data_IF_407980760971
#
_entry.id   IF_407980760971
#
_cell.length_a   1.000
_cell.length_b   1.000
_cell.length_c   1.000
_cell.angle_alpha   90.00
_cell.angle_beta   90.00
_cell.angle_gamma   90.00
#
_symmetry.space_group_name_H-M   'P 1'
#
loop_
_entity.id
_entity.type
_entity.pdbx_description
1 polymer ?
#
# COMPACT_ATOMS: atom_id res chain seq x y z
N UNK A 1 35.42 5.70 -0.97
CA UNK A 1 34.12 5.53 -1.71
C UNK A 1 33.55 4.48 -1.00
N UNK A 2 32.43 5.04 -0.11
CA UNK A 2 31.62 3.92 0.75
C UNK A 2 30.74 3.10 -0.24
N UNK A 3 30.68 1.56 0.05
CA UNK A 3 29.85 0.89 -0.34
C UNK A 3 28.97 0.30 0.56
N UNK A 4 27.53 0.37 0.30
CA UNK A 4 26.44 -0.13 1.69
C UNK A 4 25.66 -1.48 0.72
N UNK A 5 25.18 -2.18 1.81
CA UNK A 5 24.51 -2.89 1.21
C UNK A 5 23.15 -2.47 1.66
N UNK A 6 22.25 -2.47 0.71
CA UNK A 6 20.61 -1.53 0.87
C UNK A 6 19.64 -2.45 0.37
N UNK A 7 18.41 -2.45 1.05
CA UNK A 7 17.13 -3.43 0.61
C UNK A 7 16.23 -2.28 0.10
N UNK A 8 15.85 -2.15 -0.77
CA UNK A 8 14.83 -0.68 -1.45
C UNK A 8 13.78 -1.89 -1.78
N UNK A 9 12.19 -1.89 -0.97
CA UNK A 9 11.22 -2.75 -0.98
C UNK A 9 9.82 -1.75 -1.49
N UNK A 10 9.02 -2.08 -2.26
CA UNK A 10 8.54 -1.29 -3.10
C UNK A 10 8.46 -1.07 -4.49
N UNK A 11 9.37 -1.35 -4.81
CA UNK A 11 10.24 -0.48 -5.89
C UNK A 11 9.74 -1.65 -7.47
N UNK A 12 9.94 -0.90 -8.27
CA UNK A 12 9.23 -1.50 -9.75
C UNK A 12 10.46 -0.92 -10.90
N UNK A 13 10.58 -2.09 -11.72
CA UNK A 13 11.49 -1.51 -12.82
C UNK A 13 10.75 -0.90 -13.71
N UNK A 14 11.43 0.61 -14.19
CA UNK A 14 10.75 0.98 -15.53
C UNK A 14 10.37 0.62 -16.53
N UNK A 15 11.26 -0.58 -17.22
CA UNK A 15 11.11 -1.49 -18.51
C UNK A 15 11.08 -2.79 -17.72
N UNK A 16 10.47 -3.02 -16.84
CA UNK A 16 9.83 -4.49 -16.13
C UNK A 16 9.04 -5.31 -17.58
N UNK A 17 9.42 -6.79 -17.71
CA UNK A 17 9.06 -7.50 -19.20
C UNK A 17 9.40 -6.49 -20.35
N UNK A 18 9.59 -6.03 -20.07
CA UNK A 18 10.37 -5.52 -21.59
C UNK A 18 12.25 -5.04 -22.03
N UNK A 19 12.65 -5.05 -20.97
CA UNK A 19 14.29 -5.37 -21.23
C UNK A 19 14.81 -6.41 -20.54
N UNK A 20 16.38 -6.40 -20.44
CA UNK A 20 16.58 -7.56 -19.71
C UNK A 20 17.52 -6.85 -18.72
N UNK A 21 18.29 -7.46 -17.95
CA UNK A 21 18.56 -6.76 -16.67
C UNK A 21 20.48 -6.74 -17.59
N UNK A 22 20.97 -6.77 -18.79
CA UNK A 22 21.99 -6.52 -19.57
C UNK A 22 21.88 -6.76 -20.35
N UNK A 23 22.67 -6.29 -21.81
CA UNK A 23 22.52 -6.86 -23.66
C UNK A 23 23.69 -7.75 -23.23
N UNK A 24 23.52 -8.90 -23.08
CA UNK A 24 24.76 -10.10 -23.46
C UNK A 24 25.27 -9.78 -24.43
N UNK A 25 24.40 -10.30 -25.89
CA UNK A 25 25.17 -10.38 -26.84
C UNK A 25 26.21 -8.66 -27.48
N UNK A 26 25.69 -7.71 -27.03
CA UNK A 26 26.71 -6.25 -26.82
C UNK A 26 27.55 -6.15 -26.04
N UNK A 27 27.98 -6.95 -25.09
CA UNK A 27 28.61 -7.03 -23.75
C UNK A 27 28.60 -5.54 -23.05
N UNK A 28 27.34 -4.99 -23.37
CA UNK A 28 27.07 -3.38 -22.56
C UNK A 28 26.60 -3.87 -20.86
N UNK A 29 26.93 -3.10 -20.29
CA UNK A 29 25.89 -2.88 -19.16
C UNK A 29 24.88 -2.48 -19.04
N UNK A 30 23.89 -3.15 -18.27
CA UNK A 30 22.22 -2.83 -18.02
C UNK A 30 22.32 -2.11 -16.96
N UNK A 31 21.40 -0.77 -17.72
CA UNK A 31 21.65 0.58 -16.62
C UNK A 31 20.20 0.72 -17.08
N UNK A 32 18.97 0.55 -15.83
CA UNK A 32 17.94 0.38 -15.82
C UNK A 32 17.39 1.25 -14.64
N UNK A 33 16.18 1.89 -14.40
CA UNK A 33 15.91 2.94 -13.42
C UNK A 33 15.63 1.98 -12.99
N UNK A 34 15.35 1.71 -11.56
CA UNK A 34 14.39 1.39 -10.58
C UNK A 34 13.79 2.62 -9.87
N UNK A 35 12.35 2.37 -9.94
CA UNK A 35 11.65 3.43 -9.04
C UNK A 35 10.52 3.45 -7.87
N UNK A 36 10.58 4.14 -6.91
CA UNK A 36 9.84 3.36 -5.60
C UNK A 36 8.36 4.51 -6.20
N UNK A 37 7.18 4.50 -5.14
CA UNK A 37 6.18 4.56 -5.12
C UNK A 37 6.21 6.37 -5.13
N UNK A 38 7.16 6.86 -4.75
CA UNK A 38 6.86 8.13 -5.02
C UNK A 38 7.46 8.81 -5.94
N UNK A 39 7.98 8.22 -7.04
CA UNK A 39 8.77 8.46 -7.72
C UNK A 39 10.46 8.96 -8.21
N UNK A 40 10.85 8.31 -6.80
CA UNK A 40 12.13 8.31 -6.80
C UNK A 40 12.79 7.44 -7.74
N UNK A 41 14.23 7.65 -8.11
CA UNK A 41 14.42 6.54 -9.30
C UNK A 41 15.83 6.61 -8.47
N UNK A 42 16.48 5.34 -8.76
CA UNK A 42 17.90 4.75 -9.10
C UNK A 42 18.43 4.33 -9.93
N UNK A 43 19.52 4.30 -10.35
CA UNK A 43 19.99 3.58 -11.57
C UNK A 43 20.72 2.12 -11.10
N UNK A 44 19.83 0.96 -11.18
CA UNK A 44 20.37 -0.31 -11.30
C UNK A 44 21.63 -0.36 -12.42
N UNK A 45 22.44 -0.62 -11.91
CA UNK A 45 24.02 -1.09 -12.92
C UNK A 45 24.02 -2.66 -12.89
N UNK A 46 24.01 -3.29 -13.97
CA UNK A 46 24.20 -4.96 -14.16
C UNK A 46 25.69 -4.88 -15.03
N UNK A 47 25.88 -6.35 -14.59
CA UNK A 47 26.91 -6.09 -15.96
C UNK A 47 26.67 -7.37 -16.80
N UNK A 48 27.27 -7.22 -17.89
CA UNK A 48 26.80 -8.44 -18.97
C UNK A 48 27.08 -9.68 -18.44
N UNK A 49 28.03 -10.02 -17.66
CA UNK A 49 28.40 -11.00 -17.51
C UNK A 49 27.88 -11.46 -15.83
N UNK A 50 26.95 -10.92 -15.65
CA UNK A 50 26.37 -11.31 -14.82
C UNK A 50 25.19 -12.71 -14.99
N UNK A 51 25.03 -13.70 -13.83
CA UNK A 51 24.47 -14.98 -14.65
C UNK A 51 22.89 -14.82 -14.66
N UNK A 52 22.47 -14.10 -14.19
CA UNK A 52 20.79 -13.53 -14.64
C UNK A 52 20.86 -12.13 -15.99
N UNK A 53 22.10 -11.69 -16.33
CA UNK A 53 22.57 -10.90 -17.25
C UNK A 53 21.28 -10.64 -18.50
N UNK A 54 20.96 -12.14 -18.67
CA UNK A 54 19.99 -12.45 -19.93
C UNK A 54 18.58 -12.69 -19.87
N UNK A 55 18.37 -12.57 -18.49
CA UNK A 55 16.84 -12.24 -17.65
C UNK A 55 16.59 -11.10 -17.94
N UNK A 56 15.09 -11.38 -17.67
CA UNK A 56 13.72 -10.58 -17.98
C UNK A 56 13.64 -9.83 -16.68
N UNK A 57 13.63 -7.95 -16.73
CA UNK A 57 13.20 -7.56 -15.92
C UNK A 57 11.83 -7.81 -15.25
N UNK A 58 11.93 -8.26 -13.74
CA UNK A 58 10.28 -8.99 -13.17
C UNK A 58 9.53 -7.51 -13.72
N UNK A 59 8.03 -8.01 -13.62
CA UNK A 59 6.98 -7.09 -13.89
C UNK A 59 6.17 -6.56 -12.39
N UNK A 60 6.01 -6.14 -12.25
CA UNK A 60 5.07 -5.22 -10.83
C UNK A 60 6.19 -4.80 -9.93
N UNK A 61 5.25 -4.89 -8.70
CA UNK A 61 6.74 -4.01 -7.44
C UNK A 61 7.07 -4.93 -6.52
N UNK A 62 8.18 -5.03 -6.45
CA UNK A 62 8.88 -6.15 -5.42
C UNK A 62 9.77 -5.46 -4.57
N UNK A 63 10.89 -6.38 -4.17
CA UNK A 63 12.27 -5.84 -3.14
C UNK A 63 13.70 -6.17 -3.93
N UNK A 64 14.05 -5.37 -3.93
CA UNK A 64 15.35 -5.46 -4.62
C UNK A 64 16.64 -4.87 -3.32
N UNK A 65 17.48 -5.87 -3.01
CA UNK A 65 18.88 -5.97 -2.52
C UNK A 65 19.88 -5.72 -3.40
N UNK A 66 20.58 -4.36 -3.18
CA UNK A 66 21.72 -4.11 -3.99
C UNK A 66 22.70 -3.31 -2.93
N UNK A 67 23.88 -3.18 -3.54
CA UNK A 67 24.51 -2.65 -3.23
C UNK A 67 25.06 -1.12 -3.98
N UNK A 68 24.74 -0.47 -2.77
CA UNK A 68 24.74 1.60 -3.53
C UNK A 68 26.01 1.86 -3.36
N UNK A 69 26.48 2.37 -4.18
CA UNK A 69 28.10 2.56 -4.55
C UNK A 69 27.62 4.29 -5.60
N UNK A 70 28.63 5.10 -5.85
CA UNK A 70 28.69 6.10 -6.73
C UNK A 70 29.71 6.57 -7.26
N UNK A 71 29.70 6.19 -9.44
CA UNK A 71 30.25 6.08 -9.91
C UNK A 71 30.26 7.92 -10.85
N UNK A 72 31.31 8.12 -11.04
CA UNK A 72 31.63 9.55 -11.67
C UNK A 72 30.51 10.43 -11.13
N UNK A 73 29.84 10.12 -9.89
CA UNK A 73 29.28 11.11 -9.67
C UNK A 73 27.50 11.19 -9.59
N UNK A 74 27.33 9.86 -10.00
CA UNK A 74 25.97 9.63 -9.88
C UNK A 74 26.05 8.42 -8.90
N UNK A 75 24.66 7.81 -8.43
CA UNK A 75 24.50 7.23 -7.14
C UNK A 75 23.73 5.80 -8.38
N UNK A 76 24.30 4.56 -8.03
CA UNK A 76 24.12 3.08 -8.84
C UNK A 76 23.51 2.01 -7.63
N UNK A 77 22.96 1.28 -7.92
CA UNK A 77 22.32 -0.23 -7.43
C UNK A 77 23.00 -0.85 -8.15
N UNK A 78 24.38 -1.82 -7.43
CA UNK A 78 24.19 -3.01 -7.83
C UNK A 78 23.81 -4.17 -7.67
N UNK A 79 23.07 -5.34 -8.45
CA UNK A 79 22.74 -6.51 -8.13
C UNK A 79 23.31 -7.48 -7.65
N UNK A 80 23.77 -8.29 -6.81
CA UNK A 80 25.09 -9.28 -6.26
C UNK A 80 24.29 -10.50 -7.44
N UNK A 81 23.46 -10.74 -6.66
CA UNK A 81 22.48 -12.08 -7.50
C UNK A 81 21.09 -11.96 -7.77
N UNK A 82 20.53 -12.87 -8.59
CA UNK A 82 19.43 -13.18 -8.90
C UNK A 82 18.49 -13.07 -7.79
N UNK A 83 18.94 -13.54 -6.84
CA UNK A 83 17.67 -13.63 -5.59
C UNK A 83 17.57 -12.30 -5.06
N UNK A 84 18.38 -11.92 -4.91
CA UNK A 84 18.42 -10.46 -4.71
C UNK A 84 17.66 -9.37 -4.50
N UNK A 85 16.44 -9.92 -5.90
CA UNK A 85 15.55 -9.40 -6.78
C UNK A 85 14.21 -9.99 -6.55
N UNK A 86 13.27 -9.96 -5.54
CA UNK A 86 12.40 -11.07 -5.37
C UNK A 86 10.98 -10.24 -4.96
N UNK A 87 9.88 -10.70 -4.80
CA UNK A 87 8.43 -10.75 -4.43
C UNK A 87 7.87 -9.33 -5.34
N UNK A 88 8.29 -9.94 -6.71
CA UNK A 88 7.71 -8.98 -7.69
C UNK A 88 6.05 -9.78 -7.66
N UNK A 89 5.09 -8.89 -7.81
CA UNK A 89 3.50 -9.30 -7.98
C UNK A 89 3.18 -9.88 -9.48
N UNK A 90 4.07 -9.39 -10.54
CA UNK A 90 3.60 -9.27 -12.24
C UNK A 90 2.95 -8.74 -12.24
N UNK A 91 2.20 -7.51 -11.82
CA UNK A 91 1.30 -6.46 -12.20
C UNK A 91 1.80 -5.22 -12.77
N UNK A 92 1.92 -5.44 -13.96
CA UNK A 92 2.94 -4.38 -14.85
C UNK A 92 2.05 -3.06 -13.82
N UNK A 93 3.28 -2.24 -12.95
CA UNK A 93 2.82 -0.55 -12.44
C UNK A 93 2.10 0.16 -13.61
N UNK A 94 0.93 0.61 -13.17
CA UNK A 94 0.37 0.72 -14.26
C UNK A 94 0.73 1.94 -14.99
N UNK A 95 0.97 2.19 -16.26
CA UNK A 95 1.81 3.04 -17.07
C UNK A 95 0.92 4.51 -16.61
N UNK A 96 1.87 4.69 -15.68
CA UNK A 96 1.52 6.53 -15.10
C UNK A 96 2.14 6.42 -13.81
N UNK A 97 3.09 6.63 -13.97
CA UNK A 97 3.49 7.54 -12.95
C UNK A 97 5.48 8.46 -13.60
N UNK A 98 4.96 9.26 -15.08
CA UNK A 98 6.08 9.51 -15.52
C UNK A 98 5.50 10.80 -15.47
N UNK A 99 4.87 11.98 -13.97
CA UNK A 99 4.70 13.13 -13.82
C UNK A 99 4.27 13.82 -15.18
N UNK A 100 3.16 13.08 -15.76
CA UNK A 100 2.65 13.90 -16.60
C UNK A 100 1.13 13.48 -17.10
N UNK A 101 -0.32 14.08 -17.14
CA UNK A 101 -1.29 13.71 -17.37
C UNK A 101 -2.09 12.83 -17.09
N UNK A 102 -2.92 12.99 -15.96
CA UNK A 102 -4.25 12.57 -15.14
C UNK A 102 -3.84 10.98 -14.04
N UNK A 103 -2.97 10.32 -13.84
CA UNK A 103 -2.75 9.61 -12.97
C UNK A 103 -2.83 10.03 -11.31
N UNK A 104 -3.98 8.88 -10.91
CA UNK A 104 -3.84 8.88 -9.37
C UNK A 104 -2.70 8.81 -8.52
N UNK A 105 -2.43 10.09 -7.62
CA UNK A 105 -1.26 9.97 -6.88
C UNK A 105 -1.58 9.57 -5.53
N UNK A 106 -1.21 8.55 -4.83
CA UNK A 106 -0.71 7.84 -3.29
C UNK A 106 -0.17 8.79 -2.68
N UNK A 107 -1.45 8.93 -1.36
CA UNK A 107 -0.91 10.83 -0.67
C UNK A 107 -0.43 9.60 0.73
N UNK A 108 -1.39 8.26 0.80
CA UNK A 108 -0.89 7.65 2.47
C UNK A 108 -1.27 6.17 1.69
N UNK A 109 -0.61 5.07 2.49
CA UNK A 109 -0.44 3.78 2.36
C UNK A 109 -0.73 3.33 3.57
N UNK A 110 -1.05 2.23 4.08
CA UNK A 110 -0.81 1.53 5.36
C UNK A 110 -1.48 0.23 5.15
N UNK A 111 -0.91 -0.51 5.34
CA UNK A 111 -0.86 -1.90 5.19
C UNK A 111 -1.15 -2.64 6.40
N UNK A 112 -0.72 -2.01 7.08
CA UNK A 112 -0.87 -2.85 8.92
C UNK A 112 0.23 -3.92 9.48
N UNK A 113 1.49 -4.23 8.14
CA UNK A 113 1.81 -4.94 8.07
C UNK A 113 1.66 -6.42 8.31
N UNK A 114 2.65 -7.01 8.34
CA UNK A 114 2.51 -8.72 8.87
C UNK A 114 2.53 -8.87 10.12
N UNK A 115 2.26 -8.73 10.74
CA UNK A 115 2.38 -8.89 12.74
C UNK A 115 2.92 -10.74 13.08
N UNK A 116 3.52 -11.12 13.49
CA UNK A 116 4.00 -12.38 14.43
C UNK A 116 3.15 -12.06 15.25
N UNK A 117 2.12 -13.28 16.06
CA UNK A 117 1.83 -13.69 17.10
C UNK A 117 3.52 -13.41 17.78
N UNK A 118 3.00 -12.91 19.23
CA UNK A 118 3.67 -12.70 20.81
C UNK A 118 3.67 -13.92 21.70
N UNK A 119 4.60 -14.15 22.20
CA UNK A 119 4.39 -15.16 23.46
C UNK A 119 5.59 -16.29 22.98
N UNK A 120 5.54 -17.66 23.92
CA UNK A 120 6.40 -18.03 23.80
C UNK A 120 5.54 -19.46 23.49
N UNK A 121 6.29 -20.57 22.92
CA UNK A 121 5.78 -22.14 21.83
C UNK A 121 4.41 -21.92 21.95
N UNK A 122 3.92 -22.57 22.18
CA UNK A 122 2.14 -22.98 22.03
C UNK A 122 1.53 -22.03 22.75
N UNK A 123 1.91 -20.92 23.31
CA UNK A 123 0.89 -20.09 24.20
C UNK A 123 1.23 -18.49 23.00
N UNK A 124 1.73 -18.75 22.23
CA UNK A 124 1.68 -17.55 20.88
C UNK A 124 0.65 -17.34 20.96
N UNK A 125 -0.20 -15.78 20.67
CA UNK A 125 -0.90 -15.01 20.81
C UNK A 125 -1.18 -13.74 20.00
N UNK A 126 -2.05 -13.40 19.43
CA UNK A 126 -2.38 -11.72 18.71
C UNK A 126 -2.47 -10.59 20.04
N UNK A 127 -1.90 -10.08 20.42
CA UNK A 127 -2.11 -8.86 21.25
C UNK A 127 -2.69 -7.54 20.54
N UNK A 128 -3.62 -6.49 21.93
CA UNK A 128 -3.50 -5.71 21.40
C UNK A 128 -2.68 -4.48 20.74
N UNK A 129 -2.72 -3.25 20.04
CA UNK A 129 -1.79 -2.56 19.42
C UNK A 129 -1.00 -2.01 19.86
N UNK A 130 -1.18 -1.89 21.63
CA UNK A 130 -0.54 -0.79 22.38
C UNK A 130 0.49 -2.04 23.05
N UNK A 131 0.03 -3.19 22.98
CA UNK A 131 1.11 -4.18 23.78
C UNK A 131 1.95 -4.82 22.15
N UNK A 132 1.44 -4.71 21.04
CA UNK A 132 2.04 -5.34 19.96
C UNK A 132 3.05 -3.47 19.52
N UNK A 133 3.50 -2.33 19.83
CA UNK A 133 4.13 -1.41 19.56
C UNK A 133 4.93 -1.29 20.68
N UNK A 134 5.10 -2.08 22.07
CA UNK A 134 5.78 -1.99 22.83
C UNK A 134 6.73 -3.42 23.26
N UNK A 135 6.65 -4.23 22.49
CA UNK A 135 6.51 -6.09 22.17
C UNK A 135 8.11 -5.50 21.69
N UNK A 136 8.87 -4.80 20.36
CA UNK A 136 9.81 -4.34 19.47
C UNK A 136 9.54 -3.67 19.07
N UNK A 137 10.73 -2.49 18.90
CA UNK A 137 11.58 -1.58 18.47
C UNK A 137 10.75 -1.44 17.10
N UNK A 138 11.08 -2.76 16.29
CA UNK A 138 10.33 -2.76 14.97
C UNK A 138 8.77 -2.85 14.86
N UNK A 139 8.20 -3.18 15.85
CA UNK A 139 6.79 -3.04 15.97
C UNK A 139 6.50 -1.90 15.17
N UNK A 140 6.44 -1.11 14.33
CA UNK A 140 5.94 -0.43 13.62
C UNK A 140 4.81 -0.48 12.64
N UNK A 141 3.83 0.41 12.29
CA UNK A 141 2.65 0.58 11.38
C UNK A 141 3.54 1.36 10.04
N UNK A 142 3.24 1.38 8.70
CA UNK A 142 4.29 1.64 7.61
C UNK A 142 4.77 3.23 7.35
N UNK A 143 4.00 4.07 7.82
CA UNK A 143 4.17 5.56 8.19
C UNK A 143 3.39 6.11 9.54
N UNK A 144 5.17 6.06 10.22
CA UNK A 144 6.14 6.26 11.44
C UNK A 144 5.25 7.69 12.05
N UNK A 145 4.88 8.59 11.12
CA UNK A 145 4.59 10.01 11.34
C UNK A 145 2.69 10.27 11.55
N UNK A 146 2.10 9.17 11.56
CA UNK A 146 0.52 9.32 11.37
C UNK A 146 0.37 8.83 13.05
N UNK A 147 -1.30 8.94 13.30
CA UNK A 147 -1.18 9.46 14.67
C UNK A 147 -2.45 8.44 15.08
N UNK A 148 -2.47 6.91 15.69
CA UNK A 148 -3.49 5.99 15.75
C UNK A 148 -3.94 6.44 16.88
N UNK A 149 -5.30 6.31 17.19
CA UNK A 149 -5.97 6.56 18.49
C UNK A 149 -7.18 5.63 18.14
N UNK A 150 -8.25 5.46 19.31
CA UNK A 150 -9.26 4.95 19.44
C UNK A 150 -9.11 3.94 20.46
N UNK A 151 -10.04 2.79 19.97
CA UNK A 151 -9.76 1.23 21.26
C UNK A 151 -8.72 0.90 20.33
N UNK A 152 -7.23 0.96 20.55
CA UNK A 152 -6.40 0.20 20.45
C UNK A 152 -5.79 -0.41 21.67
N UNK A 153 -6.25 -0.87 22.80
CA UNK A 153 -6.10 -1.80 23.60
C UNK A 153 -6.57 -3.08 24.01
N UNK A 154 -7.54 -2.95 22.50
CA UNK A 154 -8.66 -3.71 22.10
C UNK A 154 -8.39 -4.68 20.65
N UNK A 155 -8.08 -3.16 19.60
CA UNK A 155 -7.59 -3.74 18.39
C UNK A 155 -6.75 -4.28 18.46
N UNK A 156 -6.46 -5.49 17.36
CA UNK A 156 -5.28 -6.13 17.34
C UNK A 156 -4.53 -5.94 16.32
N UNK A 157 -3.65 -5.93 16.03
CA UNK A 157 -2.48 -6.03 14.38
C UNK A 157 -2.75 -7.36 14.49
N UNK A 158 -3.14 -8.34 13.20
CA UNK A 158 -3.23 -9.35 12.82
C UNK A 158 -2.59 -9.62 11.18
N UNK A 159 -2.08 -11.24 11.13
CA UNK A 159 -1.59 -11.45 9.78
C UNK A 159 -2.86 -12.93 9.24
N UNK A 160 -3.35 -12.59 8.39
CA UNK A 160 -4.46 -13.34 7.63
C UNK A 160 -3.51 -13.77 6.40
N UNK A 161 -3.15 -14.77 5.89
CA UNK A 161 -2.81 -15.05 4.20
C UNK A 161 -1.48 -14.37 3.90
N UNK A 162 -0.95 -14.09 4.96
CA UNK A 162 0.22 -13.29 4.66
C UNK A 162 0.09 -11.72 4.44
N UNK A 163 -1.11 -11.49 4.97
CA UNK A 163 -1.42 -9.96 4.99
C UNK A 163 -2.02 -9.22 5.96
N UNK A 164 -0.93 -8.64 6.62
CA UNK A 164 -1.55 -7.78 7.64
C UNK A 164 -2.48 -7.23 7.74
N UNK A 165 -3.42 -6.64 8.76
CA UNK A 165 -4.92 -6.27 9.14
C UNK A 165 -4.90 -5.83 10.44
N UNK A 166 -6.09 -4.80 11.17
CA UNK A 166 -6.72 -5.03 12.20
C UNK A 166 -7.97 -5.52 12.30
N UNK A 167 -7.53 -6.37 13.49
CA UNK A 167 -8.93 -7.27 13.98
C UNK A 167 -9.93 -6.32 14.62
N UNK A 168 -10.69 -6.36 14.18
CA UNK A 168 -12.27 -5.64 15.03
C UNK A 168 -12.70 -6.65 15.70
N UNK A 169 -12.97 -7.31 17.04
CA UNK A 169 -13.76 -8.08 17.25
C UNK A 169 -15.18 -8.30 17.86
N UNK A 170 -15.80 -9.63 17.32
CA UNK A 170 -17.21 -9.39 17.20
C UNK A 170 -17.95 -8.94 18.71
N UNK A 171 -19.41 -8.23 18.27
CA UNK A 171 -20.01 -7.88 19.43
C UNK A 171 -19.52 -6.80 20.56
N UNK A 172 -18.63 -6.06 20.15
CA UNK A 172 -18.42 -4.91 20.77
C UNK A 172 -18.32 -3.32 19.77
N UNK A 173 -18.36 -2.03 20.15
CA UNK A 173 -18.47 -0.99 20.10
C UNK A 173 -16.67 -0.96 19.79
N UNK A 174 -16.38 -0.24 18.16
CA UNK A 174 -14.84 -0.33 18.73
C UNK A 174 -14.61 0.97 17.39
N UNK A 175 -13.78 1.78 17.56
CA UNK A 175 -12.85 2.63 16.82
C UNK A 175 -11.34 2.86 16.89
N UNK A 176 -10.96 2.63 15.10
CA UNK A 176 -10.00 2.85 15.06
C UNK A 176 -10.05 4.33 14.41
N UNK A 177 -8.65 5.27 15.01
CA UNK A 177 -8.35 6.72 13.86
C UNK A 177 -6.98 6.26 13.44
N UNK A 178 -7.05 7.25 12.41
CA UNK A 178 -5.69 7.30 11.54
C UNK A 178 -5.27 8.48 11.73
N UNK A 179 -4.98 9.54 12.22
CA UNK A 179 -5.12 10.45 11.66
C UNK A 179 -3.56 11.05 11.29
N UNK A 180 -3.24 12.68 11.51
CA UNK A 180 -2.25 13.36 10.83
C UNK A 180 -1.43 12.74 9.50
N UNK A 181 -2.58 12.19 8.86
CA UNK A 181 -2.16 12.35 7.22
C UNK A 181 -1.96 13.69 6.32
N UNK A 182 -0.92 13.55 6.00
CA UNK A 182 -0.93 14.91 4.85
C UNK A 182 -0.74 14.40 3.57
N UNK A 183 -1.94 15.77 3.00
CA UNK A 183 -2.68 15.40 2.48
C UNK A 183 -1.88 16.33 1.35
N UNK A 184 -0.72 16.87 1.16
CA UNK A 184 0.38 17.32 0.19
C UNK A 184 -0.87 18.64 -1.11
N UNK A 185 -1.29 19.23 -0.12
CA UNK A 185 -2.12 19.92 -0.62
C UNK A 185 -3.30 19.91 -1.01
N UNK A 186 -3.67 18.73 -1.90
CA UNK A 186 -4.99 18.29 -2.26
C UNK A 186 -5.82 18.49 -1.83
N UNK A 187 -7.06 18.84 -2.60
CA UNK A 187 -8.31 19.34 -2.02
C UNK A 187 -9.24 18.39 -2.65
N UNK A 188 -9.21 17.30 -3.04
CA UNK A 188 -9.74 16.27 -3.07
C UNK A 188 -8.85 14.61 -2.75
N UNK A 189 -9.49 13.51 -2.35
CA UNK A 189 -9.18 12.10 -2.44
C UNK A 189 -10.10 11.75 -2.73
N UNK A 190 -10.08 10.14 -3.19
CA UNK A 190 -10.92 8.85 -2.91
C UNK A 190 -9.80 7.88 -2.20
N UNK A 191 -10.54 7.35 -1.36
CA UNK A 191 -10.45 6.32 -0.20
C UNK A 191 -10.04 5.28 -0.93
N UNK A 192 -9.25 4.28 -0.70
CA UNK A 192 -9.12 3.09 -0.72
C UNK A 192 -9.19 2.00 0.08
N UNK A 193 -9.77 1.01 0.93
CA UNK A 193 -9.11 0.06 1.88
C UNK A 193 -10.20 -1.34 1.54
N UNK A 194 -9.53 -1.83 1.89
CA UNK A 194 -10.15 -3.53 1.99
C UNK A 194 -10.87 -4.24 3.89
N UNK A 195 -11.87 -5.18 3.21
CA UNK A 195 -12.80 -5.18 4.70
C UNK A 195 -12.55 -6.69 3.90
N UNK A 196 -12.34 -7.35 5.33
CA UNK A 196 -12.37 -9.03 5.87
C UNK A 196 -13.60 -9.18 6.96
N UNK A 197 -14.20 -10.14 6.88
CA UNK A 197 -15.47 -10.29 7.68
C UNK A 197 -14.98 -11.94 7.96
N UNK A 198 -15.39 -12.73 8.98
CA UNK A 198 -15.19 -14.06 9.28
C UNK A 198 -16.79 -14.60 9.20
N UNK A 199 -16.95 -15.47 7.96
CA UNK A 199 -17.90 -15.61 7.18
C UNK A 199 -17.59 -17.55 7.41
N UNK A 200 -17.83 -17.99 7.98
CA UNK A 200 -17.20 -19.77 7.94
C UNK A 200 -18.04 -20.99 7.20
N UNK A 201 -19.83 -20.43 7.22
CA UNK A 201 -20.53 -20.84 6.88
C UNK A 201 -21.20 -20.35 5.68
N UNK A 202 -22.06 -21.27 4.50
CA UNK A 202 -22.53 -20.22 4.08
C UNK A 202 -23.98 -19.55 4.12
N UNK A 203 -24.32 -19.80 5.53
CA UNK A 203 -25.58 -19.02 6.31
C UNK A 203 -24.82 -17.61 6.88
N UNK A 204 -23.76 -17.88 6.95
CA UNK A 204 -23.04 -16.40 7.35
C UNK A 204 -22.88 -15.50 6.62
N UNK A 205 -23.32 -14.16 7.44
CA UNK A 205 -23.49 -13.00 6.75
C UNK A 205 -22.98 -11.80 7.37
N UNK A 206 -22.34 -10.96 6.88
CA UNK A 206 -22.04 -9.66 7.13
C UNK A 206 -21.95 -8.37 6.32
N UNK A 207 -23.06 -7.62 6.74
CA UNK A 207 -22.81 -6.32 5.36
C UNK A 207 -21.17 -5.41 5.28
N UNK A 208 -21.08 -4.69 4.46
CA UNK A 208 -19.73 -4.04 4.78
C UNK A 208 -20.05 -2.58 5.33
N UNK A 209 -21.03 -2.00 5.32
CA UNK A 209 -21.57 -1.00 5.92
C UNK A 209 -21.75 -1.10 7.59
N UNK A 210 -21.46 -2.06 8.34
CA UNK A 210 -20.96 -2.69 9.82
C UNK A 210 -19.90 -1.96 10.04
N UNK A 211 -19.01 -1.66 9.01
CA UNK A 211 -17.87 -0.73 9.81
C UNK A 211 -17.97 0.88 8.69
N UNK A 212 -18.46 1.48 9.61
CA UNK A 212 -18.66 3.25 9.12
C UNK A 212 -17.27 3.59 8.76
N UNK A 213 -17.33 4.56 8.42
CA UNK A 213 -15.81 5.74 7.92
C UNK A 213 -15.82 6.96 7.89
N UNK A 214 -15.13 7.56 8.26
CA UNK A 214 -15.62 8.91 8.49
C UNK A 214 -13.76 9.67 8.23
N UNK A 215 -14.07 10.28 7.15
CA UNK A 215 -12.48 11.49 7.53
C UNK A 215 -13.47 12.89 7.92
N UNK A 216 -12.16 13.42 8.70
CA UNK A 216 -12.27 14.42 9.20
C UNK A 216 -13.73 14.49 9.81
N UNK A 217 -14.60 13.99 10.73
CA UNK A 217 -15.80 13.59 11.14
C UNK A 217 -16.54 13.78 9.95
N UNK A 218 -16.82 13.63 9.12
CA UNK A 218 -17.33 13.73 7.73
C UNK A 218 -17.71 11.92 7.55
N UNK A 219 -18.97 11.78 7.62
CA UNK A 219 -19.39 10.33 7.31
C UNK A 219 -19.38 10.14 5.52
N UNK A 220 -18.12 8.88 5.42
CA UNK A 220 -18.47 8.33 4.27
C UNK A 220 -19.42 7.53 3.72
N UNK A 221 -19.98 7.69 2.36
CA UNK A 221 -20.85 6.81 1.76
C UNK A 221 -20.23 5.30 1.74
N UNK A 222 -20.43 4.64 2.86
CA UNK A 222 -19.86 2.79 2.70
C UNK A 222 -20.84 2.39 1.61
N UNK A 223 -20.27 1.66 0.96
CA UNK A 223 -22.09 1.01 -0.06
C UNK A 223 -22.66 -0.14 0.67
N UNK A 224 -23.91 -0.79 0.34
CA UNK A 224 -24.22 -1.79 1.01
C UNK A 224 -24.56 -3.04 -0.05
N UNK A 225 -23.17 -3.91 0.82
CA UNK A 225 -22.92 -5.25 0.18
C UNK A 225 -23.04 -6.16 1.14
N UNK A 226 -24.07 -7.23 1.20
CA UNK A 226 -24.18 -8.12 2.06
C UNK A 226 -22.72 -9.30 1.67
N UNK A 227 -21.95 -9.55 2.76
CA UNK A 227 -20.96 -10.53 1.98
C UNK A 227 -21.42 -11.63 2.84
N UNK A 228 -21.00 -12.96 1.95
CA UNK A 228 -21.70 -14.44 2.46
C UNK A 228 -20.85 -15.33 2.70
N UNK A 229 -20.53 -16.02 3.45
CA UNK A 229 -19.80 -17.19 4.07
C UNK A 229 -19.73 -17.96 2.77
N UNK A 230 -18.45 -18.69 2.16
CA UNK A 230 -18.32 -19.57 1.33
C UNK A 230 -17.25 -20.73 2.11
N UNK A 231 -16.68 -21.78 1.07
CA UNK A 231 -15.44 -23.15 1.96
C UNK A 231 -14.57 -21.76 2.01
N UNK A 232 -14.31 -20.91 1.71
CA UNK A 232 -12.82 -20.00 2.21
C UNK A 232 -13.97 -18.95 3.10
N UNK A 233 -12.86 -19.35 4.03
CA UNK A 233 -13.44 -18.35 5.38
C UNK A 233 -13.15 -16.97 5.60
N UNK A 234 -12.76 -16.74 4.64
CA UNK A 234 -12.29 -15.60 4.76
C UNK A 234 -12.18 -14.46 3.17
N UNK A 235 -13.78 -13.85 3.29
CA UNK A 235 -14.50 -12.98 2.38
C UNK A 235 -13.42 -11.77 2.92
N UNK A 236 -13.35 -11.56 1.69
CA UNK A 236 -12.44 -9.61 1.35
C UNK A 236 -13.10 -8.82 0.64
N UNK A 237 -13.11 -7.75 0.42
CA UNK A 237 -14.09 -6.63 -0.13
C UNK A 237 -13.20 -5.78 -0.36
N UNK A 238 -12.71 -5.16 -1.45
CA UNK A 238 -11.88 -3.80 -1.57
C UNK A 238 -13.35 -2.74 -1.91
N UNK A 239 -13.29 -1.81 -0.85
CA UNK A 239 -13.92 -0.29 -0.88
C UNK A 239 -13.19 1.23 -1.54
N UNK A 240 -14.15 1.22 -2.40
CA UNK A 240 -13.56 2.69 -3.08
C UNK A 240 -14.68 3.77 -2.85
N UNK A 241 -14.03 4.75 -2.31
CA UNK A 241 -15.08 6.02 -2.03
C UNK A 241 -14.70 7.26 -2.85
N UNK A 242 -15.01 7.70 -3.86
CA UNK A 242 -14.43 8.90 -4.31
C UNK A 242 -14.89 10.25 -4.10
N UNK A 243 -14.23 11.32 -4.53
CA UNK A 243 -14.87 13.34 -4.27
C UNK A 243 -14.65 13.01 -3.01
N UNK A 244 -13.88 12.76 -1.89
CA UNK A 244 -13.61 13.27 -0.77
C UNK A 244 -13.04 14.31 -0.26
N UNK A 245 -14.01 15.65 -0.38
CA UNK A 245 -13.53 16.62 -0.06
C UNK A 245 -12.87 16.90 0.99
N UNK A 246 -11.54 17.09 1.56
CA UNK A 246 -10.01 17.62 2.42
C UNK A 246 -9.65 18.91 2.09
N UNK A 247 -8.53 19.54 3.12
CA UNK A 247 -8.12 20.48 3.32
C UNK A 247 -7.19 19.97 4.54
N UNK A 248 -5.98 20.67 4.36
CA UNK A 248 -4.84 20.38 5.63
C UNK A 248 -4.35 18.83 5.42
N UNK A 249 -4.59 18.14 6.99
CA UNK A 249 -4.27 16.91 6.85
C UNK A 249 -5.32 16.01 7.24
N UNK A 250 -5.83 15.20 6.99
CA UNK A 250 -6.68 13.93 7.36
C UNK A 250 -6.69 12.92 8.55
N UNK A 251 -8.12 12.58 8.80
CA UNK A 251 -7.77 11.93 9.84
C UNK A 251 -9.09 10.75 9.11
N UNK A 252 -9.07 9.74 9.01
CA UNK A 252 -9.84 8.57 9.15
C UNK A 252 -10.24 7.75 10.33
N UNK A 253 -11.75 7.69 10.35
CA UNK A 253 -11.95 7.05 11.18
C UNK A 253 -12.84 5.90 11.03
N UNK A 254 -12.48 4.71 11.35
CA UNK A 254 -13.19 3.22 11.20
C UNK A 254 -13.90 3.25 12.72
N UNK A 255 -15.10 2.52 12.23
CA UNK A 255 -15.84 2.11 13.44
C UNK A 255 -17.08 1.42 12.99
N UNK A 256 -17.19 -0.16 14.42
CA UNK A 256 -18.58 -0.78 14.27
C UNK A 256 -18.92 -0.80 15.72
N UNK A 257 -20.22 -1.30 15.26
CA UNK A 257 -21.10 -1.38 16.12
C UNK A 257 -21.66 -2.78 16.56
N UNK A 258 -21.47 -3.37 18.14
CA UNK A 258 -21.47 -4.69 18.39
C UNK A 258 -22.89 -5.11 17.83
N UNK A 259 -23.73 -4.59 18.27
CA UNK A 259 -24.73 -4.94 17.44
C UNK A 259 -25.07 -5.47 16.11
N UNK A 260 -24.18 -4.79 14.90
CA UNK A 260 -24.25 -5.33 13.68
C UNK A 260 -22.81 -6.14 13.41
N UNK A 261 -21.63 -5.82 13.99
CA UNK A 261 -20.55 -6.45 14.07
C UNK A 261 -20.26 -7.70 14.78
N UNK A 262 -21.48 -9.13 13.94
CA UNK A 262 -21.52 -10.13 14.54
C UNK A 262 -20.85 -11.26 14.40
N UNK A 263 -19.67 -11.01 13.22
CA UNK A 263 -18.61 -11.94 13.15
C UNK A 263 -17.30 -11.94 13.09
N UNK A 264 -17.23 -10.01 13.37
CA UNK A 264 -15.96 -9.50 13.39
C UNK A 264 -15.16 -8.92 12.06
N UNK A 265 -14.27 -8.13 12.24
CA UNK A 265 -14.08 -7.57 10.75
C UNK A 265 -12.66 -7.02 10.90
N UNK A 266 -11.76 -7.53 9.98
CA UNK A 266 -10.57 -6.75 9.50
C UNK A 266 -10.71 -5.93 8.43
N UNK A 267 -9.76 -4.93 9.05
CA UNK A 267 -9.46 -3.77 7.96
C UNK A 267 -7.83 -4.36 7.32
N UNK A 268 -7.79 -3.87 6.39
CA UNK A 268 -6.59 -4.13 5.67
C UNK A 268 -6.07 -2.95 4.71
N UNK A 269 -5.23 -2.99 4.17
CA UNK A 269 -4.60 -2.22 3.00
C UNK A 269 -5.87 -0.51 2.86
N UNK A 270 -5.19 0.44 3.76
CA UNK A 270 -6.42 1.93 3.46
C UNK A 270 -4.86 2.59 3.09
N UNK A 271 -5.78 3.15 1.75
CA UNK A 271 -4.96 4.21 0.77
C UNK A 271 -5.88 5.75 0.83
N UNK A 272 -4.77 6.60 0.86
CA UNK A 272 -5.83 7.96 -0.17
C UNK A 272 -5.07 8.50 -1.24
N UNK A 273 -5.95 8.47 -2.10
CA UNK A 273 -4.96 8.67 -3.43
C UNK A 273 -5.77 10.14 -4.01
N UNK A 274 -4.62 11.28 -4.41
CA UNK A 274 -5.40 12.51 -4.93
C UNK A 274 -5.94 11.64 -6.88
N UNK A 275 -6.74 12.58 -6.66
CA UNK A 275 -6.98 12.32 -8.11
C UNK A 275 -5.74 12.98 -8.90
N UNK A 276 -5.48 12.70 -10.34
CA UNK A 276 -4.62 13.10 -11.01
C UNK A 276 -5.27 14.64 -11.91
N UNK A 277 -4.26 15.60 -12.08
CA UNK A 277 -4.84 16.77 -12.38
C UNK A 277 -4.91 16.69 -13.94
N UNK A 278 -5.98 16.29 -14.15
CA UNK A 278 -6.52 16.12 -15.58
C UNK A 278 -6.59 17.41 -16.09
N UNK A 279 -6.42 18.37 -16.84
CA UNK A 279 -6.85 19.56 -16.99
C UNK A 279 -8.14 20.03 -16.96
N UNK A 280 -8.64 20.45 -15.95
CA UNK A 280 -9.90 21.53 -15.54
C UNK A 280 -10.59 21.76 -17.08
N UNK A 281 -11.74 21.70 -17.28
CA UNK A 281 -12.35 22.20 -18.32
C UNK A 281 -12.40 23.90 -18.46
N UNK A 282 -11.10 23.99 -19.08
CA UNK A 282 -11.01 25.12 -19.25
C UNK A 282 -11.92 25.58 -21.02
N UNK A 283 -12.60 25.78 -20.68
CA UNK A 283 -13.60 26.33 -21.69
C UNK A 283 -12.95 26.97 -22.96
N UNK A 284 -12.49 26.79 -23.90
CA UNK A 284 -11.62 27.59 -24.78
C UNK A 284 -12.45 28.87 -25.71
N UNK A 285 -12.64 29.61 -25.05
CA UNK A 285 -13.59 31.03 -25.75
C UNK A 285 -12.57 31.28 -27.05
N UNK A 286 -12.82 30.76 -28.07
CA UNK A 286 -12.39 30.92 -29.36
C UNK A 286 -12.62 32.35 -29.46
N UNK A 287 -11.99 33.09 -29.68
CA UNK A 287 -12.24 34.66 -30.02
C UNK A 287 -13.19 34.36 -31.76
N UNK A 288 -14.07 35.22 -31.75
CA UNK A 288 -14.69 35.44 -32.66
C UNK A 288 -13.97 36.11 -34.01
N UNK A 289 -14.07 36.00 -35.14
CA UNK A 289 -13.51 36.56 -35.49
C UNK A 289 -14.02 37.71 -36.52
N UNK A 290 -13.48 39.21 -36.29
CA UNK A 290 -13.68 40.15 -36.44
C UNK A 290 -14.04 40.54 -38.27
N UNK A 291 -15.22 41.11 -38.20
CA UNK A 291 -15.53 41.54 -40.17
C UNK A 291 -14.73 43.03 -40.16
#
# INVERSE_FOLDING_TARGET
MTYRLVQMEGVHFENGGKNTFAKVETKEYGEENLKDAYGNVIMVRTSSYASFAAETLPVGTGTVVGILGRFKGTWQLMIPSRSDVFGFDGVEPGEGDDGNEGGETVLFSETFKAPEKTGEDDNKKWVPITEWWNASASNTFDNPNTMFSGDLSVLSPRTQSGDGNIWFPSGGDYSLSIGNIDLKGAAKVSLIYKMGVNVYQPEDKQNINTLSVKCNNTDLPVPDKELTGTKNPYVVEEIRIDDIAVSGTATLTFSCVGATNVKGIRLYDVKLIAPGSGEGDGEVIKPEPTK
#
